data_IF_961544470419
#
_entry.id   IF_961544470419
#
_cell.length_a   1.000
_cell.length_b   1.000
_cell.length_c   1.000
_cell.angle_alpha   90.00
_cell.angle_beta   90.00
_cell.angle_gamma   90.00
#
_symmetry.space_group_name_H-M   'P 1'
#
loop_
_entity.id
_entity.type
_entity.pdbx_description
1 polymer ?
#
# COMPACT_ATOMS: atom_id res chain seq x y z
N UNK A 1 10.77 13.26 10.20
CA UNK A 1 9.55 12.63 9.15
C UNK A 1 9.94 12.90 8.09
N UNK A 2 10.73 13.96 7.72
CA UNK A 2 10.64 14.31 6.10
C UNK A 2 11.67 13.04 5.26
N UNK A 3 12.83 12.78 6.07
CA UNK A 3 13.59 11.37 5.57
C UNK A 3 12.67 9.93 5.27
N UNK A 4 11.76 10.23 6.01
CA UNK A 4 11.28 8.72 5.84
C UNK A 4 10.26 9.22 4.16
N UNK A 5 9.61 10.38 3.96
CA UNK A 5 8.98 10.72 2.77
C UNK A 5 10.17 10.70 1.99
N UNK A 6 11.39 10.98 1.99
CA UNK A 6 12.10 10.99 0.74
C UNK A 6 12.56 9.85 0.52
N UNK A 7 12.58 8.69 1.27
CA UNK A 7 12.90 7.58 1.20
C UNK A 7 11.96 6.83 0.33
N UNK A 8 10.61 6.96 0.64
CA UNK A 8 9.30 6.60 -0.03
C UNK A 8 9.47 7.10 -1.47
N UNK A 9 9.82 8.47 -1.83
CA UNK A 9 9.58 8.89 -3.45
C UNK A 9 11.48 8.09 -3.94
N UNK A 10 12.07 7.68 -3.21
CA UNK A 10 13.85 6.79 -3.89
C UNK A 10 13.34 5.55 -3.70
N UNK A 11 12.19 4.86 -3.46
CA UNK A 11 11.77 3.47 -3.85
C UNK A 11 10.77 3.67 -4.85
N UNK A 12 10.16 4.75 -5.32
CA UNK A 12 9.37 5.04 -6.29
C UNK A 12 10.20 4.79 -7.48
N UNK A 13 11.46 4.74 -7.43
CA UNK A 13 11.94 3.71 -9.23
C UNK A 13 11.91 2.67 -9.24
N UNK A 14 11.86 2.00 -8.04
CA UNK A 14 11.95 0.40 -8.13
C UNK A 14 10.52 -0.08 -7.76
N UNK A 15 9.65 0.50 -7.42
CA UNK A 15 8.15 0.41 -6.66
C UNK A 15 7.28 1.45 -6.86
N UNK A 16 5.90 0.76 -7.51
CA UNK A 16 4.55 2.09 -7.60
C UNK A 16 4.21 2.39 -6.00
N UNK A 17 4.00 3.60 -4.99
CA UNK A 17 3.81 4.32 -4.54
C UNK A 17 3.01 4.80 -4.80
N UNK A 18 0.91 4.25 -3.84
CA UNK A 18 -0.21 4.97 -4.23
C UNK A 18 -0.30 5.33 -2.79
N UNK A 19 -1.17 6.63 -3.08
CA UNK A 19 -1.69 6.87 -1.79
C UNK A 19 -3.01 6.88 -1.54
N UNK A 20 -3.61 6.25 -0.42
CA UNK A 20 -4.82 6.38 0.01
C UNK A 20 -5.94 7.41 0.09
N UNK A 21 -6.81 8.44 -0.12
CA UNK A 21 -7.40 9.48 0.54
C UNK A 21 -8.12 8.86 1.58
N UNK A 22 -8.10 10.06 2.62
CA UNK A 22 -9.02 9.73 4.16
C UNK A 22 -10.29 9.79 4.04
N UNK A 23 -10.77 10.46 2.93
CA UNK A 23 -12.14 10.25 2.15
C UNK A 23 -13.14 8.76 1.95
N UNK A 24 -12.09 8.31 1.75
CA UNK A 24 -12.70 6.82 1.27
C UNK A 24 -12.75 6.12 1.68
N UNK A 25 -13.46 6.37 3.07
CA UNK A 25 -14.56 6.03 4.13
C UNK A 25 -13.95 4.28 4.56
N UNK A 26 -12.89 3.57 4.06
CA UNK A 26 -12.42 2.34 3.86
C UNK A 26 -11.80 1.95 5.36
N UNK A 27 -12.85 0.93 5.87
CA UNK A 27 -12.18 0.27 6.74
C UNK A 27 -11.52 -0.81 6.76
N UNK A 28 -11.61 -1.54 5.39
CA UNK A 28 -11.31 -2.94 4.93
C UNK A 28 -9.57 -2.98 4.60
N UNK A 29 -9.24 -1.74 4.42
CA UNK A 29 -7.43 -2.07 4.63
C UNK A 29 -7.35 -1.91 6.36
N UNK A 30 -8.21 -1.65 7.21
CA UNK A 30 -7.78 -1.86 8.96
C UNK A 30 -7.65 -3.43 8.94
N UNK A 31 -7.25 -4.42 8.60
CA UNK A 31 -7.42 -5.64 8.86
C UNK A 31 -6.28 -6.33 8.91
N UNK A 32 -5.41 -5.43 8.78
CA UNK A 32 -3.75 -5.57 8.38
C UNK A 32 -2.64 -5.48 7.49
N UNK A 33 -1.69 -5.54 7.45
CA UNK A 33 -1.14 -5.61 6.23
C UNK A 33 -0.78 -7.04 5.76
N UNK A 34 -0.97 -7.00 4.14
CA UNK A 34 -0.71 -8.33 3.03
C UNK A 34 -0.10 -8.25 1.87
N UNK A 35 0.49 -9.08 1.59
CA UNK A 35 1.11 -9.02 0.10
C UNK A 35 0.39 -10.20 -0.53
N UNK A 36 -0.20 -9.49 -1.83
CA UNK A 36 -0.46 -10.43 -2.94
C UNK A 36 0.33 -10.75 -4.06
N UNK A 37 0.80 -12.10 -4.11
CA UNK A 37 1.80 -12.68 -4.86
C UNK A 37 1.09 -12.79 -5.93
N UNK A 38 1.09 -12.46 -7.03
CA UNK A 38 0.86 -12.59 -8.65
C UNK A 38 2.24 -13.85 -9.11
N UNK A 39 1.32 -14.78 -9.83
CA UNK A 39 2.26 -15.66 -10.72
C UNK A 39 1.90 -16.13 -12.31
N UNK A 40 2.75 -16.05 -13.37
CA UNK A 40 2.36 -16.49 -14.45
C UNK A 40 1.67 -17.50 -14.76
N UNK A 41 2.25 -18.87 -13.55
CA UNK A 41 2.24 -20.32 -14.08
C UNK A 41 1.39 -20.98 -13.14
N UNK A 42 1.07 -20.16 -11.55
CA UNK A 42 0.22 -20.88 -11.07
C UNK A 42 -0.88 -19.54 -10.18
N UNK A 43 -2.30 -20.50 -9.21
CA UNK A 43 -2.97 -18.79 -8.96
C UNK A 43 -2.63 -18.19 -7.71
N UNK A 44 -2.48 -16.73 -7.48
CA UNK A 44 -2.14 -16.20 -6.52
C UNK A 44 -2.07 -16.33 -5.34
N UNK A 45 -1.14 -15.95 -4.56
CA UNK A 45 -0.98 -16.27 -3.05
C UNK A 45 -1.52 -14.68 -2.30
N UNK A 46 -1.76 -15.06 -0.84
CA UNK A 46 -1.73 -14.02 -0.45
C UNK A 46 -0.88 -14.28 1.05
N UNK A 47 0.05 -13.58 1.40
CA UNK A 47 0.53 -13.32 2.91
C UNK A 47 0.12 -12.75 3.77
N UNK A 48 -0.76 -12.99 4.88
CA UNK A 48 -1.05 -11.32 5.90
C UNK A 48 -0.01 -11.88 7.34
N UNK A 49 0.15 -10.41 7.49
CA UNK A 49 0.92 -10.29 8.44
C UNK A 49 0.46 -10.21 9.72
N UNK A 50 0.80 -10.57 10.76
CA UNK A 50 0.11 -9.84 12.36
C UNK A 50 1.74 -9.85 13.43
N UNK A 51 1.24 -9.60 14.13
CA UNK A 51 2.41 -9.21 15.88
C UNK A 51 3.20 -10.47 15.81
N UNK A 52 2.84 -11.94 15.34
CA UNK A 52 3.95 -12.51 15.38
C UNK A 52 4.10 -13.10 14.24
N UNK A 53 4.51 -12.59 13.35
CA UNK A 53 4.87 -13.29 11.89
C UNK A 53 4.32 -13.23 10.69
N UNK A 54 4.10 -13.90 10.24
CA UNK A 54 3.00 -13.97 8.68
C UNK A 54 2.43 -14.88 8.42
N UNK A 55 1.35 -15.35 8.03
CA UNK A 55 1.15 -16.75 6.88
C UNK A 55 0.69 -16.64 5.70
N UNK A 56 1.18 -17.49 5.24
CA UNK A 56 0.79 -17.88 4.06
C UNK A 56 -0.78 -18.36 3.74
N UNK A 57 -1.99 -17.46 3.23
CA UNK A 57 -3.14 -17.93 2.84
C UNK A 57 -3.17 -18.88 1.73
N UNK A 58 -3.70 -19.79 2.27
CA UNK A 58 -3.84 -21.44 0.47
C UNK A 58 -4.93 -21.20 0.35
N UNK A 59 -6.02 -20.99 1.11
CA UNK A 59 -7.69 -21.26 0.81
C UNK A 59 -8.37 -20.40 -0.04
N UNK A 60 -8.93 -20.63 -1.28
CA UNK A 60 -8.85 -20.06 -2.65
C UNK A 60 -10.41 -18.93 -2.42
N UNK A 61 -10.95 -18.68 -1.75
CA UNK A 61 -12.16 -18.24 -0.91
C UNK A 61 -11.56 -16.84 -0.46
N UNK A 62 -10.65 -17.37 0.52
CA UNK A 62 -9.68 -16.09 1.27
C UNK A 62 -8.99 -15.16 0.21
N UNK A 63 -7.98 -16.20 -0.70
CA UNK A 63 -7.19 -15.25 -1.72
C UNK A 63 -8.19 -14.46 -2.42
N UNK A 64 -9.49 -15.35 -3.17
CA UNK A 64 -10.30 -14.17 -3.96
C UNK A 64 -10.61 -13.09 -3.53
N UNK A 65 -10.76 -13.33 -1.93
CA UNK A 65 -11.54 -11.85 -1.08
C UNK A 65 -10.58 -11.08 -1.35
N UNK A 66 -9.22 -11.32 -0.60
CA UNK A 66 -8.13 -10.38 -0.26
C UNK A 66 -7.86 -9.60 -1.86
N UNK A 67 -7.94 -10.10 -3.09
CA UNK A 67 -7.57 -9.88 -4.28
C UNK A 67 -8.64 -8.64 -4.91
N UNK A 68 -10.28 -8.75 -4.42
CA UNK A 68 -11.11 -8.16 -4.73
C UNK A 68 -10.52 -7.17 -3.26
N UNK A 69 -10.45 -6.83 -2.12
CA UNK A 69 -9.92 -5.79 -1.71
C UNK A 69 -8.67 -5.41 -1.90
N UNK A 70 -7.57 -5.58 -2.74
CA UNK A 70 -6.86 -5.09 -2.84
C UNK A 70 -6.97 -4.28 -4.31
N UNK A 71 -7.97 -4.94 -5.13
CA UNK A 71 -8.30 -4.24 -6.59
C UNK A 71 -9.39 -2.74 -6.72
N UNK A 72 -10.18 -2.90 -5.15
CA UNK A 72 -10.53 -2.01 -4.37
C UNK A 72 -10.09 -0.97 -4.33
N UNK A 73 -9.10 -0.97 -3.41
CA UNK A 73 -7.96 -0.21 -2.97
C UNK A 73 -7.22 0.51 -3.66
N UNK A 74 -6.84 -0.50 -5.06
CA UNK A 74 -6.28 0.35 -6.14
C UNK A 74 -7.04 0.88 -6.93
N UNK A 75 -8.10 1.39 -6.82
CA UNK A 75 -9.66 2.00 -7.53
C UNK A 75 -9.54 3.15 -6.92
N UNK A 76 -9.48 3.24 -5.53
CA UNK A 76 -9.53 4.22 -4.52
C UNK A 76 -8.27 5.05 -4.72
N UNK A 77 -7.32 4.32 -4.48
CA UNK A 77 -5.66 5.55 -4.30
C UNK A 77 -5.43 6.33 -5.54
N UNK A 78 -4.67 7.19 -5.18
CA UNK A 78 -4.23 8.04 -6.07
C UNK A 78 -3.47 7.66 -7.24
N UNK A 79 -3.07 7.72 -8.38
CA UNK A 79 -2.49 7.61 -9.34
C UNK A 79 -0.63 7.96 -8.45
N UNK A 80 0.29 6.97 -9.48
CA UNK A 80 1.57 7.37 -9.08
C UNK A 80 2.22 8.68 -8.94
N UNK A 81 1.76 9.56 -9.89
CA UNK A 81 2.39 11.11 -10.10
C UNK A 81 1.26 11.54 -8.99
N UNK A 82 -0.01 11.85 -8.68
CA UNK A 82 -0.88 12.78 -7.68
C UNK A 82 -0.04 11.75 -6.39
N UNK A 83 0.00 10.86 -5.99
CA UNK A 83 0.79 10.07 -4.71
C UNK A 83 2.11 11.06 -4.59
N UNK A 84 3.10 10.98 -5.79
CA UNK A 84 4.63 11.20 -5.25
C UNK A 84 4.49 12.95 -5.10
N UNK A 85 3.41 13.63 -5.49
CA UNK A 85 3.17 15.01 -5.56
C UNK A 85 2.88 15.34 -4.54
N UNK A 86 1.41 14.26 -3.79
CA UNK A 86 1.27 14.73 -1.80
C UNK A 86 2.15 14.34 -1.50
N UNK A 87 3.13 13.22 -1.31
CA UNK A 87 4.34 12.83 -0.42
C UNK A 87 5.49 14.29 -0.36
N UNK A 88 5.80 14.52 -1.23
CA UNK A 88 6.50 16.07 -1.22
C UNK A 88 5.79 16.84 -0.75
N UNK A 89 4.72 17.13 -0.99
CA UNK A 89 4.33 18.58 -0.16
C UNK A 89 4.11 18.29 1.17
N UNK A 90 3.55 17.25 1.78
CA UNK A 90 3.39 16.72 3.14
C UNK A 90 5.42 16.77 3.69
N UNK A 91 5.89 16.32 2.82
CA UNK A 91 7.31 16.19 3.54
C UNK A 91 7.92 17.48 3.65
N UNK A 92 7.84 18.53 2.66
CA UNK A 92 8.00 20.13 2.45
C UNK A 92 7.25 20.88 4.18
N UNK A 93 6.53 19.99 4.28
CA UNK A 93 5.76 20.39 5.59
C UNK A 93 6.43 20.72 6.60
N UNK A 94 6.78 19.51 6.89
CA UNK A 94 7.62 18.71 7.72
C UNK A 94 9.32 19.26 8.17
N UNK A 95 9.79 19.98 6.56
CA UNK A 95 10.90 20.03 6.52
C UNK A 95 11.01 22.06 7.04
N UNK A 96 9.73 22.30 7.12
CA UNK A 96 9.42 24.19 7.46
C UNK A 96 8.96 24.09 8.95
N UNK A 97 9.27 23.11 9.55
CA UNK A 97 8.99 22.80 10.84
C UNK A 97 9.69 22.86 11.86
N UNK A 98 11.13 22.35 11.26
CA UNK A 98 12.23 22.00 11.96
C UNK A 98 13.40 23.02 11.96
N UNK A 99 12.90 23.94 11.27
CA UNK A 99 13.76 25.28 11.10
C UNK A 99 13.31 26.45 12.11
#
# INVERSE_FOLDING_TARGET
>A
MSEQLQHLLDVGDRARIQVLPSSCGFFGGLTGSFRLLSFADRTPRVECEHAGGSVLVSDAAEVRRLTSVFSELSGWAYDFRTSSELIREVMHGYAVEEE
#
